data_IF_710060558131
#
_entry.id   IF_710060558131
#
_cell.length_a   1.000
_cell.length_b   1.000
_cell.length_c   1.000
_cell.angle_alpha   90.00
_cell.angle_beta   90.00
_cell.angle_gamma   90.00
#
_symmetry.space_group_name_H-M   'P 1'
#
loop_
_entity.id
_entity.type
_entity.pdbx_description
1 polymer ?
#
# COMPACT_ATOMS: atom_id res chain seq x y z
N UNK A 1 -22.30 -16.48 1.65
CA UNK A 1 -22.31 -18.01 1.07
C UNK A 1 -20.88 -18.19 0.44
N UNK A 2 -20.79 -17.74 -0.93
CA UNK A 2 -19.74 -17.73 -1.67
C UNK A 2 -18.39 -17.15 -1.42
N UNK A 3 -18.16 -16.19 -0.26
CA UNK A 3 -16.77 -16.22 0.13
C UNK A 3 -16.55 -17.24 1.53
N UNK A 4 -17.58 -17.86 2.36
CA UNK A 4 -17.67 -18.84 2.91
C UNK A 4 -16.94 -19.86 2.43
N UNK A 5 -17.39 -20.21 0.95
CA UNK A 5 -17.18 -21.64 0.61
C UNK A 5 -16.15 -21.05 0.01
N UNK A 6 -15.49 -20.33 -0.36
CA UNK A 6 -13.95 -19.64 -0.62
C UNK A 6 -12.85 -19.98 -0.24
N UNK A 7 -13.05 -19.62 1.39
CA UNK A 7 -12.15 -19.74 2.16
C UNK A 7 -11.53 -20.90 2.71
N UNK A 8 -12.94 -22.08 2.66
CA UNK A 8 -13.21 -22.70 3.02
C UNK A 8 -12.31 -23.85 2.19
N UNK A 9 -12.39 -23.47 1.07
CA UNK A 9 -11.69 -24.12 -0.17
C UNK A 9 -10.33 -23.99 0.21
N UNK A 10 -9.84 -22.96 0.17
CA UNK A 10 -8.19 -22.61 0.64
C UNK A 10 -7.60 -23.74 1.84
N UNK A 11 -8.78 -23.71 2.85
CA UNK A 11 -7.94 -24.73 4.09
C UNK A 11 -8.12 -26.32 3.73
N UNK A 12 -9.29 -26.48 2.41
CA UNK A 12 -9.42 -27.70 2.15
C UNK A 12 -7.85 -28.13 1.08
N UNK A 13 -7.66 -27.11 0.57
CA UNK A 13 -6.63 -27.40 -0.57
C UNK A 13 -4.88 -27.35 0.65
N UNK A 14 -5.08 -26.56 1.26
CA UNK A 14 -3.79 -26.93 2.35
C UNK A 14 -3.89 -28.12 2.94
N UNK A 15 -5.12 -28.53 3.19
CA UNK A 15 -5.06 -29.79 4.06
C UNK A 15 -4.83 -31.03 3.29
N UNK A 16 -5.30 -30.93 1.75
CA UNK A 16 -5.02 -31.89 1.17
C UNK A 16 -3.25 -32.25 0.87
N UNK A 17 -2.73 -30.81 0.46
CA UNK A 17 -0.99 -30.60 0.23
C UNK A 17 -0.40 -31.20 1.56
N UNK A 18 -0.95 -31.33 3.01
CA UNK A 18 -0.43 -31.99 4.07
C UNK A 18 -0.14 -30.65 4.67
N UNK A 19 -0.47 -29.46 4.58
CA UNK A 19 0.11 -28.23 5.36
C UNK A 19 -0.69 -28.33 6.33
N UNK A 20 0.19 -28.00 7.46
CA UNK A 20 -0.46 -27.71 9.52
C UNK A 20 -1.65 -27.07 9.07
N UNK A 21 -2.75 -26.72 9.55
CA UNK A 21 -3.78 -26.00 10.00
C UNK A 21 -3.68 -25.64 11.26
N UNK A 22 -4.41 -25.02 12.04
CA UNK A 22 -3.93 -24.92 13.29
C UNK A 22 -5.31 -23.57 13.49
N UNK A 23 -6.42 -24.31 13.45
CA UNK A 23 -7.60 -23.61 13.94
C UNK A 23 -7.63 -22.62 15.64
N UNK A 24 -8.12 -21.83 16.10
CA UNK A 24 -7.82 -21.07 17.14
C UNK A 24 -9.26 -21.26 17.67
N UNK A 25 -9.70 -22.42 18.57
CA UNK A 25 -10.73 -22.51 19.31
C UNK A 25 -11.12 -22.37 20.69
N UNK A 26 -10.54 -21.90 21.51
CA UNK A 26 -10.26 -21.62 23.11
C UNK A 26 -11.98 -22.11 23.77
N UNK A 27 -12.98 -21.48 23.22
CA UNK A 27 -14.49 -21.42 23.44
C UNK A 27 -15.03 -23.21 23.44
N UNK A 28 -14.52 -23.68 22.51
CA UNK A 28 -15.11 -25.14 21.85
C UNK A 28 -16.13 -24.51 21.32
N UNK A 29 -16.44 -23.78 20.52
CA UNK A 29 -17.68 -23.43 20.20
C UNK A 29 -17.58 -24.80 18.40
N UNK A 30 -18.84 -25.09 18.76
CA UNK A 30 -19.28 -25.89 17.42
C UNK A 30 -19.39 -25.21 15.91
N UNK A 31 -18.53 -25.77 14.91
CA UNK A 31 -18.66 -24.89 13.68
C UNK A 31 -18.93 -26.44 12.46
N UNK A 32 -19.96 -27.16 12.98
CA UNK A 32 -20.48 -27.80 12.20
C UNK A 32 -21.82 -27.23 11.45
N UNK A 33 -22.62 -26.46 12.22
CA UNK A 33 -23.42 -25.85 12.40
C UNK A 33 -23.50 -24.32 11.26
N UNK A 34 -23.66 -24.15 9.94
CA UNK A 34 -23.55 -23.40 9.56
C UNK A 34 -25.02 -22.25 8.97
N UNK A 35 -25.78 -22.76 9.61
CA UNK A 35 -27.26 -22.58 9.52
C UNK A 35 -27.52 -20.74 9.88
N UNK A 36 -27.38 -20.12 9.14
CA UNK A 36 -27.62 -18.55 9.64
C UNK A 36 -26.15 -17.78 10.36
N UNK A 37 -25.33 -18.39 10.39
CA UNK A 37 -23.83 -17.88 10.79
C UNK A 37 -22.24 -18.15 10.07
N UNK A 38 -22.49 -18.69 9.16
CA UNK A 38 -20.81 -18.93 8.05
C UNK A 38 -19.84 -18.68 8.94
N UNK A 39 -19.64 -19.41 9.69
CA UNK A 39 -18.38 -18.93 11.36
C UNK A 39 -17.28 -19.51 10.66
N UNK A 40 -16.25 -18.73 10.38
CA UNK A 40 -15.23 -19.56 10.15
C UNK A 40 -14.03 -19.34 11.56
N UNK A 41 -13.29 -20.18 12.40
CA UNK A 41 -12.67 -19.42 13.61
C UNK A 41 -11.31 -19.07 13.15
N UNK A 42 -10.67 -18.24 13.65
CA UNK A 42 -9.16 -17.58 13.06
C UNK A 42 -7.91 -18.79 13.32
N UNK A 43 -7.59 -18.77 11.85
CA UNK A 43 -6.99 -20.17 11.87
C UNK A 43 -6.23 -20.07 11.05
N UNK A 44 -4.64 -20.80 11.14
CA UNK A 44 -2.97 -20.44 11.35
C UNK A 44 -2.96 -21.43 9.86
N UNK A 45 -2.05 -21.19 9.33
CA UNK A 45 -1.65 -21.84 7.79
C UNK A 45 0.14 -22.19 8.39
N UNK A 46 0.39 -23.38 9.15
CA UNK A 46 2.05 -23.01 8.87
C UNK A 46 2.55 -23.41 7.38
N UNK A 47 3.57 -22.62 7.27
CA UNK A 47 4.49 -22.86 5.90
C UNK A 47 3.94 -23.22 5.00
N UNK A 48 2.81 -22.89 4.20
CA UNK A 48 2.00 -22.68 2.88
C UNK A 48 3.19 -22.97 1.94
N UNK A 49 2.54 -24.21 0.88
CA UNK A 49 3.55 -23.58 -0.68
C UNK A 49 2.95 -22.76 -1.57
N UNK A 50 3.97 -22.44 -2.00
CA UNK A 50 3.69 -21.12 -2.82
C UNK A 50 2.86 -20.92 -3.64
N UNK A 51 2.37 -22.10 -4.04
CA UNK A 51 1.16 -22.48 -4.88
C UNK A 51 0.05 -22.41 -4.54
N UNK A 52 -0.01 -22.64 -3.37
CA UNK A 52 -1.55 -22.55 -2.57
C UNK A 52 -2.06 -20.93 -2.79
N UNK A 53 -3.50 -21.33 -2.89
CA UNK A 53 -4.58 -20.14 -2.94
C UNK A 53 -4.36 -19.02 -2.45
N UNK A 54 -4.43 -19.34 -0.57
CA UNK A 54 -3.98 -19.08 0.17
C UNK A 54 -3.01 -17.78 0.28
N UNK A 55 -2.39 -18.01 -0.52
CA UNK A 55 -0.86 -16.93 -0.35
C UNK A 55 -1.32 -15.97 -2.19
N UNK A 56 -1.85 -17.04 -2.90
CA UNK A 56 -1.62 -16.21 -4.36
C UNK A 56 -2.83 -15.43 -4.19
N UNK A 57 -4.03 -15.33 -3.59
CA UNK A 57 -5.50 -14.41 -3.72
C UNK A 57 -5.53 -13.83 -2.22
N UNK A 58 -5.84 -12.08 -1.69
CA UNK A 58 -6.13 -11.44 -0.95
C UNK A 58 -7.57 -12.45 0.14
N UNK A 59 -6.95 -12.74 1.52
CA UNK A 59 -7.62 -13.83 1.83
C UNK A 59 -9.39 -13.49 2.77
N UNK A 60 -9.24 -11.68 3.01
CA UNK A 60 -10.22 -11.04 3.25
C UNK A 60 -10.82 -11.67 4.19
N UNK A 61 -10.33 -12.48 5.39
CA UNK A 61 -10.89 -13.24 6.14
C UNK A 61 -9.94 -13.81 7.34
N UNK A 62 -10.49 -14.77 8.51
CA UNK A 62 -9.97 -14.99 9.25
C UNK A 62 -8.64 -16.37 9.52
N UNK A 63 -8.08 -16.16 8.10
CA UNK A 63 -7.11 -17.11 7.88
C UNK A 63 -5.55 -16.68 8.12
N UNK A 64 -4.32 -16.73 8.25
CA UNK A 64 -3.29 -16.29 9.11
C UNK A 64 -1.81 -16.97 8.25
N UNK A 65 -1.73 -16.99 7.16
CA UNK A 65 -0.77 -17.50 6.39
C UNK A 65 0.89 -17.67 7.90
N UNK A 66 1.55 -18.17 7.61
CA UNK A 66 2.99 -17.69 8.56
C UNK A 66 4.25 -18.23 8.20
N UNK A 67 4.89 -18.17 7.35
CA UNK A 67 6.14 -18.38 6.90
C UNK A 67 7.45 -17.74 7.51
N UNK A 68 8.31 -18.36 7.77
CA UNK A 68 9.48 -18.23 8.50
C UNK A 68 10.47 -17.89 7.36
N UNK A 69 11.65 -17.34 8.03
CA UNK A 69 12.45 -17.06 7.05
C UNK A 69 14.15 -16.97 8.27
N UNK A 70 15.23 -17.43 7.05
CA UNK A 70 16.53 -17.18 8.16
C UNK A 70 17.40 -15.94 8.14
N UNK A 71 17.20 -15.22 6.86
CA UNK A 71 17.85 -13.85 6.45
C UNK A 71 16.82 -13.09 6.33
N UNK A 72 17.02 -12.02 7.43
CA UNK A 72 15.51 -10.37 6.45
C UNK A 72 15.64 -10.40 5.69
N UNK A 73 16.66 -9.60 4.92
CA UNK A 73 17.16 -9.72 3.41
C UNK A 73 15.90 -10.71 1.99
N UNK A 74 15.33 -11.85 3.06
CA UNK A 74 14.85 -12.82 2.38
C UNK A 74 13.12 -12.53 2.41
N UNK A 75 12.86 -11.74 3.58
CA UNK A 75 11.28 -11.46 3.53
C UNK A 75 11.10 -10.18 2.71
N UNK A 76 12.06 -9.34 2.36
CA UNK A 76 12.01 -7.82 1.47
C UNK A 76 11.90 -8.35 0.17
N UNK A 77 12.64 -9.03 -0.42
CA UNK A 77 13.18 -9.84 -2.13
C UNK A 77 11.40 -10.08 -1.83
N UNK A 78 10.97 -11.81 -0.58
CA UNK A 78 9.74 -12.04 -1.22
C UNK A 78 8.78 -10.92 -0.64
N UNK A 79 8.92 -9.67 -0.21
CA UNK A 79 7.48 -8.90 -0.46
C UNK A 79 7.65 -7.85 -1.85
N UNK A 80 8.30 -7.55 -2.54
CA UNK A 80 9.06 -6.88 -3.05
C UNK A 80 8.82 -8.05 -4.36
N UNK A 81 8.89 -9.26 -4.51
CA UNK A 81 8.12 -10.27 -5.73
C UNK A 81 6.30 -10.15 -5.88
N UNK A 82 5.62 -9.88 -4.50
CA UNK A 82 4.44 -9.47 -5.17
C UNK A 82 3.68 -8.44 -5.13
N UNK A 83 2.75 -8.39 -5.70
CA UNK A 83 1.72 -6.89 -6.20
C UNK A 83 1.91 -6.12 -4.69
N UNK A 84 2.62 -4.61 -4.85
CA UNK A 84 2.98 -3.67 -3.63
C UNK A 84 1.72 -3.32 -3.00
N UNK A 85 1.58 -3.67 -1.53
CA UNK A 85 0.57 -4.15 -0.79
C UNK A 85 -0.03 -2.88 -0.13
N UNK A 86 -1.24 -2.20 0.43
CA UNK A 86 -1.85 -1.09 1.20
C UNK A 86 -1.45 -0.75 2.04
N UNK A 87 -1.16 -1.88 3.10
CA UNK A 87 -0.63 -1.60 4.73
C UNK A 87 0.93 -2.66 4.70
N UNK A 88 1.64 -2.58 5.30
CA UNK A 88 2.88 -3.30 5.74
C UNK A 88 2.85 -3.09 7.58
N UNK A 89 3.56 -4.24 7.70
CA UNK A 89 3.61 -3.87 9.48
C UNK A 89 5.00 -4.82 9.76
N UNK A 90 5.51 -4.28 10.65
CA UNK A 90 6.98 -4.77 11.19
C UNK A 90 6.81 -4.97 12.62
N UNK A 91 7.30 -6.10 13.21
CA UNK A 91 7.36 -6.29 14.55
C UNK A 91 9.01 -6.48 15.12
N UNK A 92 9.25 -5.89 15.87
CA UNK A 92 11.09 -5.45 16.07
C UNK A 92 11.10 -4.73 16.73
N UNK A 93 13.29 -4.99 17.25
CA UNK A 93 13.80 -3.41 18.02
C UNK A 93 14.63 -3.04 17.07
N UNK A 94 15.15 -4.04 15.85
CA UNK A 94 16.21 -3.78 15.14
C UNK A 94 16.37 -2.59 14.30
N UNK A 95 16.91 -1.90 14.91
CA UNK A 95 16.62 -0.44 13.75
C UNK A 95 17.43 -0.53 12.30
N UNK A 96 17.98 -1.68 12.09
CA UNK A 96 18.71 -1.51 10.73
C UNK A 96 17.75 -2.53 9.74
N UNK A 97 17.06 -3.51 10.61
CA UNK A 97 15.66 -4.09 9.60
C UNK A 97 14.60 -3.07 9.45
N UNK A 98 14.43 -2.33 10.37
CA UNK A 98 13.41 -1.49 10.28
C UNK A 98 13.37 -0.63 9.30
N UNK A 99 14.83 0.15 9.17
CA UNK A 99 15.34 1.18 8.37
C UNK A 99 15.15 0.15 6.90
N UNK A 100 16.35 -1.25 7.11
CA UNK A 100 15.73 -1.18 5.67
C UNK A 100 14.40 -2.14 4.91
N UNK A 101 13.58 -2.39 5.54
CA UNK A 101 12.23 -2.41 5.55
C UNK A 101 11.55 -1.37 5.05
N UNK A 102 11.49 -0.20 5.60
CA UNK A 102 10.95 1.00 4.79
C UNK A 102 11.48 1.57 4.17
N UNK A 103 12.99 1.30 4.09
CA UNK A 103 13.46 2.21 2.84
C UNK A 103 13.24 1.25 1.11
N UNK A 104 13.41 0.17 1.33
CA UNK A 104 13.50 -0.83 0.37
C UNK A 104 12.01 -1.99 -0.23
N UNK A 105 10.95 -1.55 0.56
CA UNK A 105 9.63 -2.12 0.37
C UNK A 105 8.84 -1.05 -0.42
N UNK A 106 7.91 -1.27 -1.15
CA UNK A 106 6.86 0.01 -0.91
C UNK A 106 5.17 -0.71 -1.01
N UNK A 107 4.73 0.24 -0.12
CA UNK A 107 3.29 0.37 0.62
C UNK A 107 2.65 1.30 0.37
N UNK A 108 1.03 1.24 0.07
CA UNK A 108 0.27 2.37 0.52
C UNK A 108 1.06 3.09 1.97
N UNK A 109 0.48 2.33 3.00
CA UNK A 109 0.92 2.66 4.31
C UNK A 109 1.73 1.31 5.27
N UNK A 110 2.79 2.59 6.22
CA UNK A 110 3.31 1.31 7.04
C UNK A 110 3.48 1.76 8.71
N UNK A 111 3.41 0.27 9.51
CA UNK A 111 3.20 0.74 10.99
C UNK A 111 4.03 -0.56 11.28
N UNK A 112 4.88 0.11 12.66
CA UNK A 112 5.96 -0.16 13.48
C UNK A 112 5.53 -0.47 14.57
N UNK A 113 5.65 -1.83 15.29
CA UNK A 113 4.90 -2.36 16.42
C UNK A 113 3.45 -2.32 16.56
N UNK A 114 2.96 -2.27 15.26
CA UNK A 114 1.38 -2.37 15.73
C UNK A 114 0.80 -2.66 14.34
N UNK A 115 -0.26 -2.79 14.02
CA UNK A 115 -1.53 -3.34 12.97
C UNK A 115 -2.42 -1.84 12.41
N UNK A 116 -2.83 -1.98 11.67
CA UNK A 116 -4.06 -0.82 11.97
C UNK A 116 -4.01 0.35 12.25
N UNK A 117 -3.37 0.76 12.89
CA UNK A 117 -3.19 2.24 13.61
C UNK A 117 -3.14 3.39 13.10
N UNK A 118 -1.67 3.24 11.79
CA UNK A 118 -1.97 4.51 11.30
C UNK A 118 -3.17 5.18 10.33
N UNK A 119 -4.36 4.13 10.24
CA UNK A 119 -5.12 4.37 9.33
C UNK A 119 -6.15 5.46 10.05
N UNK A 120 -5.96 5.02 11.84
CA UNK A 120 -6.80 5.76 12.58
C UNK A 120 -6.05 7.32 12.95
N UNK A 121 -4.86 7.28 12.21
CA UNK A 121 -4.25 8.74 12.40
C UNK A 121 -4.41 9.82 11.29
N UNK A 122 -5.48 10.41 11.77
CA UNK A 122 -6.17 11.47 10.36
C UNK A 122 -5.41 12.79 9.55
N UNK A 123 -3.93 13.26 10.39
CA UNK A 123 -3.21 13.59 9.77
C UNK A 123 -1.94 12.79 8.83
N UNK A 124 -2.07 11.70 8.78
CA UNK A 124 -1.44 10.54 7.97
C UNK A 124 -2.36 10.57 6.74
N UNK A 125 -1.76 10.36 5.04
CA UNK A 125 -2.03 10.36 3.99
C UNK A 125 -2.65 8.79 4.05
N UNK A 126 -4.08 8.29 3.72
CA UNK A 126 -4.66 6.98 3.86
C UNK A 126 -4.73 6.65 2.15
N UNK A 127 -3.91 5.67 1.73
CA UNK A 127 -4.11 5.62 -0.07
C UNK A 127 -3.15 3.99 -0.20
N UNK A 128 -3.57 3.30 -1.67
CA UNK A 128 -2.59 2.71 -2.18
C UNK A 128 -1.42 3.34 -3.20
N UNK A 129 -0.58 2.33 -3.50
CA UNK A 129 0.20 2.55 -4.11
C UNK A 129 0.52 1.66 -5.33
N UNK A 130 -0.13 1.41 -6.79
CA UNK A 130 0.01 0.34 -8.13
C UNK A 130 -0.93 -0.33 -8.03
N UNK A 131 -0.94 -1.90 -7.55
CA UNK A 131 -2.05 -2.50 -7.55
C UNK A 131 -2.85 -2.35 -6.39
N UNK A 132 -2.50 -1.82 -5.38
CA UNK A 132 -3.75 -1.36 -3.49
C UNK A 132 -4.39 -0.40 -4.42
N UNK A 133 -4.03 0.73 -5.08
CA UNK A 133 -4.76 1.74 -5.34
C UNK A 133 -3.86 2.95 -5.84
N UNK A 134 -4.34 4.24 -6.09
CA UNK A 134 -3.60 5.09 -6.23
C UNK A 134 -4.77 6.45 -5.68
N UNK A 135 -3.87 7.44 -5.28
CA UNK A 135 -4.31 9.08 -4.58
C UNK A 135 -4.18 8.99 -2.94
N UNK A 136 -4.58 9.46 -2.14
CA UNK A 136 -5.09 9.84 -0.75
C UNK A 136 -5.94 9.97 -0.33
N UNK A 137 -6.49 9.89 0.63
CA UNK A 137 -7.65 10.96 1.78
C UNK A 137 -7.19 10.99 2.78
N UNK A 138 -8.35 11.29 3.96
CA UNK A 138 -7.64 11.45 5.39
C UNK A 138 -6.94 13.23 5.43
N UNK A 139 -7.89 13.99 6.31
CA UNK A 139 -7.12 15.26 6.94
C UNK A 139 -7.22 16.07 5.80
N UNK A 140 -6.01 17.12 5.73
CA UNK A 140 -5.32 17.62 4.31
C UNK A 140 -5.80 17.21 3.25
N UNK A 141 -5.01 16.17 3.17
CA UNK A 141 -4.83 14.94 1.63
C UNK A 141 -6.23 15.10 1.07
N UNK A 142 -7.13 14.94 1.67
CA UNK A 142 -8.30 14.55 1.83
C UNK A 142 -9.17 15.39 0.65
N UNK A 143 -9.54 16.75 1.66
CA UNK A 143 -9.53 18.01 1.61
C UNK A 143 -8.75 18.55 -0.16
N UNK A 144 -7.48 18.33 -0.32
CA UNK A 144 -7.27 18.30 -1.79
C UNK A 144 -7.48 17.39 -2.88
N UNK A 145 -7.74 16.46 -1.92
CA UNK A 145 -8.11 15.14 -3.45
C UNK A 145 -9.57 15.67 -3.82
N UNK A 146 -10.64 16.25 -3.32
CA UNK A 146 -11.76 17.29 -3.60
C UNK A 146 -11.33 18.50 -4.01
N UNK A 147 -10.59 18.88 -4.20
CA UNK A 147 -10.24 20.34 -4.55
C UNK A 147 -9.15 19.79 -5.97
N UNK A 148 -10.45 21.68 -6.64
CA UNK A 148 -9.40 21.39 -8.07
C UNK A 148 -8.32 22.71 -7.30
N UNK A 149 -6.86 22.41 -7.51
CA UNK A 149 -5.63 23.80 -7.86
C UNK A 149 -5.64 24.54 -8.43
N UNK A 150 -6.43 25.67 -8.66
CA UNK A 150 -6.39 26.46 -9.76
C UNK A 150 -5.75 27.75 -9.49
N UNK A 151 -4.49 27.55 -10.36
CA UNK A 151 -3.17 27.94 -10.74
C UNK A 151 -3.93 29.20 -11.27
N UNK A 152 -3.58 30.77 -10.53
CA UNK A 152 -3.90 32.27 -10.49
C UNK A 152 -2.52 32.90 -10.74
N UNK A 153 -2.51 33.77 -12.03
CA UNK A 153 -0.83 34.30 -11.51
C UNK A 153 -2.03 35.89 -12.27
N UNK A 154 -0.89 36.77 -11.88
CA UNK A 154 -1.24 38.11 -11.92
C UNK A 154 -0.28 38.84 -12.30
N UNK A 155 -0.16 39.49 -14.00
CA UNK A 155 0.98 40.31 -13.96
C UNK A 155 0.98 41.95 -13.68
N UNK A 156 1.99 42.52 -13.36
CA UNK A 156 1.63 44.56 -12.45
C UNK A 156 0.80 44.82 -13.48
N UNK A 157 0.42 45.78 -13.31
CA UNK A 157 -0.16 46.51 -14.56
C UNK A 157 0.58 47.95 -15.03
N UNK A 158 1.84 48.01 -14.04
CA UNK A 158 2.66 49.02 -14.05
C UNK A 158 4.29 49.01 -15.56
N UNK A 159 4.17 47.71 -15.59
CA UNK A 159 5.07 47.48 -16.67
C UNK A 159 5.20 46.11 -17.26
N UNK A 160 5.09 45.76 -18.08
CA UNK A 160 5.39 43.87 -19.24
C UNK A 160 6.51 44.02 -18.94
N UNK A 161 6.47 42.82 -17.78
CA UNK A 161 7.34 41.64 -17.62
C UNK A 161 7.77 40.54 -18.68
N UNK A 162 7.10 40.44 -19.64
CA UNK A 162 7.33 39.59 -21.00
C UNK A 162 7.97 40.60 -22.06
N UNK A 163 7.61 41.31 -21.72
CA UNK A 163 8.00 42.66 -22.94
C UNK A 163 9.39 43.38 -22.57
N UNK A 164 9.84 43.14 -21.70
CA UNK A 164 11.14 43.72 -20.98
C UNK A 164 12.04 42.39 -20.90
N UNK A 165 11.49 41.49 -20.31
CA UNK A 165 12.31 39.97 -20.59
C UNK A 165 12.42 39.26 -22.39
N UNK A 166 12.24 40.24 -23.23
CA UNK A 166 11.90 40.54 -24.75
C UNK A 166 11.34 38.98 -25.08
N UNK A 167 10.25 38.82 -24.44
CA UNK A 167 9.50 37.16 -24.98
C UNK A 167 8.21 37.83 -25.47
N UNK A 168 8.15 39.29 -25.70
CA UNK A 168 7.03 39.58 -26.83
C UNK A 168 7.64 40.10 -27.98
N UNK A 169 6.48 39.90 -29.06
CA UNK A 169 6.80 41.13 -30.22
C UNK A 169 6.98 42.27 -29.97
N UNK A 170 8.14 42.75 -30.85
CA UNK A 170 8.99 42.32 -32.31
C UNK A 170 10.28 40.96 -31.54
N UNK A 171 10.10 39.97 -32.51
CA UNK A 171 11.82 39.03 -31.53
C UNK A 171 12.45 39.89 -32.51
N UNK A 172 13.74 39.87 -31.39
CA UNK A 172 14.83 40.23 -31.77
C UNK A 172 16.09 39.15 -30.44
N UNK A 173 17.19 40.67 -30.95
CA UNK A 173 18.28 40.33 -30.20
C UNK A 173 18.29 39.73 -28.38
N UNK A 174 17.19 40.79 -27.67
CA UNK A 174 16.41 40.16 -26.59
C UNK A 174 16.06 39.12 -26.31
N UNK A 175 14.76 38.99 -26.96
CA UNK A 175 14.51 37.71 -27.31
C UNK A 175 15.67 36.42 -27.45
N UNK A 176 16.39 36.52 -28.49
CA UNK A 176 17.69 35.18 -28.69
C UNK A 176 18.39 35.28 -27.30
N UNK A 177 18.68 36.46 -26.87
CA UNK A 177 19.83 36.25 -25.40
C UNK A 177 18.61 35.53 -24.02
N UNK A 178 17.76 36.03 -24.05
CA UNK A 178 16.68 35.75 -23.41
C UNK A 178 16.28 33.74 -23.30
N UNK A 179 16.26 33.56 -24.44
CA UNK A 179 16.31 31.96 -24.89
C UNK A 179 17.60 31.03 -25.31
N UNK A 180 18.38 31.70 -25.06
CA UNK A 180 19.86 31.39 -24.90
C UNK A 180 20.08 31.20 -22.91
N UNK A 181 19.53 31.96 -22.72
CA UNK A 181 19.96 32.06 -21.11
C UNK A 181 18.91 30.83 -20.22
N UNK A 182 17.43 30.60 -21.03
CA UNK A 182 16.77 29.71 -20.80
C UNK A 182 17.00 28.48 -21.17
N UNK A 183 17.72 28.08 -22.36
CA UNK A 183 17.78 27.05 -22.40
C UNK A 183 19.53 26.46 -22.47
N UNK A 184 20.33 27.16 -21.67
CA UNK A 184 21.34 26.98 -21.03
C UNK A 184 21.29 26.27 -19.45
N UNK A 185 21.13 25.02 -20.20
CA UNK A 185 21.47 23.71 -19.10
C UNK A 185 22.29 23.03 -19.88
#
# INVERSE_FOLDING_TARGET
ERHFERLNGYLAEAEERGQKIIPINPGNEDFSSQEGTLKIPPTLISEPAEDLKVLEEEIFGPLLPIRTYREFDETIDYINSKPRPLAAYYFGEDSAEEEALTKRTTSGGMTINDVIMHVSQEELPFGGVGPSGMGAYHGFEGFKTFSHAKSIFTQTKRFDVAKLGGLKPPFGKSTENTIKMQIKS
#
